data_IF_224996612950
#
_entry.id   IF_224996612950
#
_cell.length_a   1.000
_cell.length_b   1.000
_cell.length_c   1.000
_cell.angle_alpha   90.00
_cell.angle_beta   90.00
_cell.angle_gamma   90.00
#
_symmetry.space_group_name_H-M   'P 1'
#
loop_
_entity.id
_entity.type
_entity.pdbx_description
1 polymer ?
#
# COMPACT_ATOMS: atom_id res chain seq x y z
N UNK A 1 -19.28 31.18 14.74
CA UNK A 1 -17.44 31.02 14.76
C UNK A 1 -17.48 29.84 14.73
N UNK A 2 -16.26 29.29 14.07
CA UNK A 2 -16.00 27.99 14.05
C UNK A 2 -14.54 28.13 15.08
N UNK A 3 -14.39 27.01 15.98
CA UNK A 3 -13.45 27.30 17.13
C UNK A 3 -12.52 27.07 16.81
N UNK A 4 -11.58 28.10 16.82
CA UNK A 4 -9.71 27.45 16.32
C UNK A 4 -9.70 26.14 16.72
N UNK A 5 -8.80 25.41 16.49
CA UNK A 5 -8.32 23.92 16.84
C UNK A 5 -7.10 24.52 17.78
N UNK A 6 -7.04 23.79 19.02
CA UNK A 6 -5.88 24.46 19.90
C UNK A 6 -4.63 23.59 19.40
N UNK A 7 -3.38 23.77 20.04
CA UNK A 7 -2.06 23.33 19.76
C UNK A 7 -2.46 21.41 20.43
N UNK A 8 -3.09 21.69 21.49
CA UNK A 8 -3.26 20.20 22.07
C UNK A 8 -4.41 19.35 21.34
N UNK A 9 -5.19 20.06 20.63
CA UNK A 9 -6.33 19.26 19.41
C UNK A 9 -5.67 18.97 18.36
N UNK A 10 -4.98 19.68 17.56
CA UNK A 10 -3.76 19.51 16.72
C UNK A 10 -2.88 17.89 16.81
N UNK A 11 -2.16 17.92 18.16
CA UNK A 11 -1.01 17.41 18.14
C UNK A 11 -2.07 15.91 18.29
N UNK A 12 -3.57 15.65 19.38
CA UNK A 12 -3.79 14.66 19.19
C UNK A 12 -4.36 13.81 18.21
N UNK A 13 -4.73 15.25 17.12
CA UNK A 13 -4.99 14.39 15.44
C UNK A 13 -4.06 14.08 14.73
N UNK A 14 -2.93 14.76 14.91
CA UNK A 14 -1.25 14.09 14.52
C UNK A 14 -1.38 12.81 15.16
N UNK A 15 -1.45 12.57 16.28
CA UNK A 15 -1.02 11.46 16.84
C UNK A 15 -2.07 10.15 16.00
N UNK A 16 -3.55 10.63 16.28
CA UNK A 16 -4.14 9.28 15.78
C UNK A 16 -3.81 9.19 14.07
N UNK A 17 -3.56 9.97 13.47
CA UNK A 17 -2.93 9.73 12.64
C UNK A 17 -1.96 9.16 11.78
N UNK A 18 -0.95 9.39 12.72
CA UNK A 18 0.62 8.71 13.02
C UNK A 18 0.17 7.21 13.03
N UNK A 19 -0.87 6.64 14.15
CA UNK A 19 -1.25 5.33 14.47
C UNK A 19 -1.64 4.79 12.80
N UNK A 20 -2.94 5.24 12.45
CA UNK A 20 -3.52 4.98 11.38
C UNK A 20 -2.91 4.56 10.31
N UNK A 21 -1.99 5.54 10.15
CA UNK A 21 -0.83 5.89 8.93
C UNK A 21 -0.09 4.35 9.14
N UNK A 22 0.45 3.70 10.40
CA UNK A 22 1.45 2.62 10.37
C UNK A 22 0.60 1.34 10.41
N UNK A 23 -1.04 1.54 10.85
CA UNK A 23 -1.59 0.08 10.65
C UNK A 23 -2.03 -0.05 9.28
N UNK A 24 -2.39 0.75 8.61
CA UNK A 24 -2.24 1.23 7.25
C UNK A 24 -1.16 0.33 6.46
N UNK A 25 0.10 0.62 7.00
CA UNK A 25 1.59 0.26 6.19
C UNK A 25 1.76 -1.04 6.54
N UNK A 26 1.36 -1.63 7.63
CA UNK A 26 1.59 -2.72 8.55
C UNK A 26 0.54 -3.56 7.76
N UNK A 27 -0.24 -3.21 7.36
CA UNK A 27 -1.18 -4.65 6.25
C UNK A 27 -1.06 -4.28 4.86
N UNK A 28 -0.63 -3.21 4.71
CA UNK A 28 -0.02 -3.20 3.17
C UNK A 28 1.25 -3.72 2.96
N UNK A 29 2.27 -3.92 3.60
CA UNK A 29 3.49 -4.79 4.07
C UNK A 29 3.28 -6.25 3.83
N UNK A 30 2.25 -6.89 4.74
CA UNK A 30 1.75 -8.10 4.81
C UNK A 30 1.12 -8.89 3.84
N UNK A 31 0.43 -7.54 2.88
CA UNK A 31 -0.22 -8.14 1.75
C UNK A 31 0.47 -8.38 0.76
N UNK A 32 1.62 -7.22 0.74
CA UNK A 32 2.75 -7.64 -0.48
C UNK A 32 3.45 -8.61 -0.37
N UNK A 33 3.64 -9.49 0.56
CA UNK A 33 4.21 -10.55 1.09
C UNK A 33 3.38 -11.86 0.70
N UNK A 34 2.49 -11.84 0.65
CA UNK A 34 1.04 -12.85 0.51
C UNK A 34 1.66 -12.36 -1.39
N UNK A 35 1.24 -11.49 -2.01
CA UNK A 35 1.06 -11.37 -3.36
C UNK A 35 2.17 -11.93 -3.75
N UNK A 36 3.73 -11.89 -3.28
CA UNK A 36 4.79 -11.97 -3.59
C UNK A 36 4.98 -13.39 -3.50
N UNK A 37 4.22 -14.11 -2.18
CA UNK A 37 4.62 -15.76 -1.87
C UNK A 37 3.48 -16.54 -3.31
N UNK A 38 2.51 -15.84 -3.46
CA UNK A 38 1.53 -16.21 -4.72
C UNK A 38 2.34 -16.30 -5.87
N UNK A 39 2.90 -15.42 -6.37
CA UNK A 39 3.72 -15.44 -7.19
C UNK A 39 5.01 -16.84 -7.66
N UNK A 40 5.44 -16.83 -6.24
CA UNK A 40 6.32 -17.86 -6.45
C UNK A 40 5.86 -19.06 -6.29
N UNK A 41 4.28 -19.08 -5.68
CA UNK A 41 4.13 -20.31 -5.95
C UNK A 41 3.67 -21.00 -7.48
N UNK A 42 2.83 -20.17 -7.88
CA UNK A 42 2.59 -19.79 -9.39
C UNK A 42 3.98 -20.52 -10.20
N UNK A 43 4.59 -19.96 -10.38
CA UNK A 43 6.23 -19.67 -10.70
C UNK A 43 6.87 -21.48 -10.74
N UNK A 44 7.16 -21.58 -9.51
CA UNK A 44 7.27 -23.26 -8.88
C UNK A 44 6.30 -23.91 -10.14
N UNK A 45 5.30 -23.73 -9.97
CA UNK A 45 4.18 -25.19 -10.00
C UNK A 45 4.20 -24.73 -11.90
N UNK A 46 4.37 -23.80 -12.73
CA UNK A 46 3.88 -23.37 -14.13
C UNK A 46 4.95 -22.64 -14.81
N UNK A 47 6.44 -22.89 -14.13
CA UNK A 47 7.45 -22.05 -14.83
C UNK A 47 7.61 -20.75 -15.06
N UNK A 48 8.45 -19.56 -14.98
CA UNK A 48 8.67 -18.49 -15.79
C UNK A 48 8.74 -18.94 -17.00
N UNK A 49 7.55 -17.41 -17.42
CA UNK A 49 7.85 -17.33 -18.99
C UNK A 49 8.89 -17.49 -19.77
N UNK A 50 9.88 -16.87 -18.85
CA UNK A 50 11.03 -16.46 -19.40
C UNK A 50 12.22 -16.75 -18.80
N UNK A 51 12.33 -18.01 -18.58
CA UNK A 51 13.23 -18.72 -17.82
C UNK A 51 14.65 -17.92 -17.80
N UNK A 52 15.11 -17.89 -19.10
CA UNK A 52 16.36 -17.08 -19.17
C UNK A 52 16.63 -16.02 -18.45
N UNK A 53 15.25 -15.11 -17.77
CA UNK A 53 15.50 -13.82 -17.74
C UNK A 53 14.05 -13.94 -16.24
N UNK A 54 14.94 -14.85 -14.55
CA UNK A 54 13.99 -15.18 -13.76
C UNK A 54 13.32 -13.86 -13.23
N UNK A 55 14.39 -13.18 -13.53
CA UNK A 55 13.94 -11.38 -12.76
C UNK A 55 12.81 -10.60 -13.60
N UNK A 56 12.77 -11.08 -14.57
CA UNK A 56 11.74 -10.30 -14.92
C UNK A 56 10.70 -9.58 -14.49
N UNK A 57 10.36 -8.52 -14.71
CA UNK A 57 9.02 -8.36 -14.11
C UNK A 57 7.84 -8.95 -14.57
N UNK A 58 6.45 -9.11 -13.80
CA UNK A 58 5.43 -9.59 -14.40
C UNK A 58 4.72 -8.05 -15.09
N UNK A 59 4.73 -8.10 -16.25
CA UNK A 59 4.31 -7.32 -17.41
C UNK A 59 2.78 -7.40 -17.40
N UNK A 60 2.04 -6.40 -17.11
CA UNK A 60 0.26 -6.73 -17.53
C UNK A 60 0.40 -7.16 -18.98
N UNK A 61 0.99 -6.10 -19.46
CA UNK A 61 0.97 -6.03 -21.54
C UNK A 61 1.20 -7.16 -22.05
N UNK A 62 2.35 -8.24 -21.21
CA UNK A 62 2.44 -9.50 -21.89
C UNK A 62 1.58 -10.49 -21.58
N UNK A 63 0.97 -11.15 -23.01
CA UNK A 63 -0.21 -12.07 -22.70
C UNK A 63 0.59 -13.21 -22.02
N UNK A 64 1.85 -13.43 -21.55
CA UNK A 64 2.33 -14.54 -21.21
C UNK A 64 2.28 -14.77 -19.27
N UNK A 65 2.18 -13.53 -19.59
CA UNK A 65 2.24 -13.36 -17.91
C UNK A 65 0.30 -13.41 -17.63
N UNK A 66 -1.05 -13.13 -18.43
CA UNK A 66 -2.09 -13.38 -18.47
C UNK A 66 -2.49 -14.56 -17.09
N UNK A 67 -1.84 -15.34 -16.69
CA UNK A 67 -1.93 -16.75 -16.60
C UNK A 67 -1.83 -16.68 -14.89
N UNK A 68 -0.37 -15.96 -14.54
CA UNK A 68 0.00 -15.46 -13.45
C UNK A 68 -1.15 -14.08 -12.55
N UNK A 69 -1.38 -13.28 -13.64
CA UNK A 69 -2.37 -12.20 -13.15
C UNK A 69 -3.44 -12.74 -13.22
N UNK A 70 -4.30 -13.35 -13.41
CA UNK A 70 -5.41 -13.69 -13.34
C UNK A 70 -5.26 -14.93 -12.10
N UNK A 71 -3.75 -15.45 -11.65
CA UNK A 71 -4.35 -16.62 -10.41
C UNK A 71 -3.77 -15.45 -9.31
N UNK A 72 -3.43 -14.39 -9.41
CA UNK A 72 -3.61 -13.13 -8.16
C UNK A 72 -3.97 -12.18 -8.33
N UNK A 73 -4.79 -12.29 -8.81
CA UNK A 73 -6.17 -10.39 -8.85
C UNK A 73 -6.23 -10.41 -7.72
N UNK A 74 -7.42 -11.45 -7.49
CA UNK A 74 -7.85 -11.29 -6.05
C UNK A 74 -6.82 -10.39 -4.94
N UNK A 75 -5.62 -11.39 -4.94
CA UNK A 75 -4.62 -10.91 -3.60
C UNK A 75 -3.99 -9.40 -4.02
N UNK A 76 -3.81 -9.31 -5.57
CA UNK A 76 -3.33 -7.95 -6.05
C UNK A 76 -3.89 -6.61 -5.71
N UNK A 77 -5.64 -7.15 -5.91
CA UNK A 77 -6.94 -5.57 -5.75
C UNK A 77 -6.79 -5.30 -4.29
N UNK A 78 -6.43 -7.15 -3.30
CA UNK A 78 -6.53 -6.02 -1.91
C UNK A 78 -5.12 -5.64 -1.27
N UNK A 79 -4.00 -6.13 -2.10
CA UNK A 79 -2.68 -5.16 -1.81
C UNK A 79 -2.97 -3.73 -2.00
N UNK A 80 -3.66 -3.51 -3.10
CA UNK A 80 -3.51 -1.97 -4.02
C UNK A 80 -4.76 -1.23 -3.16
N UNK A 81 -6.10 -1.99 -2.97
CA UNK A 81 -6.85 -1.22 -1.34
C UNK A 81 -5.92 -0.69 -0.58
N UNK A 82 -5.53 -1.53 -0.14
CA UNK A 82 -4.14 -0.86 1.13
C UNK A 82 -3.69 -0.17 0.79
N UNK A 83 -2.69 -0.42 -0.22
CA UNK A 83 -2.11 0.64 -0.74
C UNK A 83 -2.47 2.15 -0.96
N UNK A 84 -3.54 2.43 -1.54
CA UNK A 84 -4.28 3.60 -1.60
C UNK A 84 -4.89 4.10 -0.09
N UNK A 85 -4.53 3.15 0.76
CA UNK A 85 -5.34 3.83 2.27
C UNK A 85 -4.23 4.30 3.22
N UNK A 86 -2.70 3.66 2.43
CA UNK A 86 -1.51 3.85 3.24
C UNK A 86 -1.29 5.55 3.04
N UNK A 87 -1.36 5.48 1.22
CA UNK A 87 -1.55 6.53 0.49
C UNK A 87 -1.77 7.91 1.44
N UNK A 88 -3.54 7.48 1.37
CA UNK A 88 -4.32 8.71 1.99
C UNK A 88 -3.91 8.94 2.98
N UNK A 89 -3.85 8.03 4.24
CA UNK A 89 -3.34 8.29 5.25
C UNK A 89 -2.28 9.00 6.08
N UNK A 90 -1.11 8.71 5.06
CA UNK A 90 0.01 9.63 5.13
C UNK A 90 -0.21 10.79 4.46
N UNK A 91 -0.66 11.33 3.93
CA UNK A 91 -1.84 12.80 3.00
C UNK A 91 -2.19 13.44 4.16
N UNK A 92 -3.02 12.86 4.87
CA UNK A 92 -3.74 13.51 6.16
C UNK A 92 -3.01 13.81 7.19
N UNK A 93 -2.05 12.46 7.16
CA UNK A 93 -1.25 13.17 8.87
C UNK A 93 -0.14 13.92 7.99
N UNK A 94 0.35 14.62 6.67
CA UNK A 94 1.50 15.28 6.61
C UNK A 94 0.44 17.02 6.37
N UNK A 95 -0.59 17.06 5.95
CA UNK A 95 -1.85 17.82 6.19
C UNK A 95 -2.33 18.37 7.55
N UNK A 96 -2.19 17.72 8.66
CA UNK A 96 -2.32 18.00 10.06
C UNK A 96 -0.85 18.67 10.67
N UNK A 97 0.08 18.03 10.05
CA UNK A 97 1.41 19.13 10.03
C UNK A 97 1.66 19.90 9.92
N UNK A 98 1.30 19.95 8.66
CA UNK A 98 1.58 21.63 8.05
C UNK A 98 0.26 22.39 8.49
N UNK A 99 -1.04 22.08 9.08
CA UNK A 99 -1.95 22.84 10.28
C UNK A 99 -0.94 23.29 10.81
N UNK A 100 -0.24 22.58 11.97
CA UNK A 100 0.25 22.53 13.01
C UNK A 100 1.54 23.53 13.23
N UNK A 101 2.51 23.89 12.20
CA UNK A 101 3.43 24.62 11.34
C UNK A 101 3.26 26.05 11.25
N UNK A 102 1.51 25.81 10.31
CA UNK A 102 1.06 27.30 10.32
C UNK A 102 0.44 28.27 11.30
N UNK A 103 0.46 27.69 12.45
CA UNK A 103 -0.67 28.08 14.14
C UNK A 103 0.28 28.26 14.84
N UNK A 104 2.00 27.96 14.70
CA UNK A 104 3.20 28.31 15.12
C UNK A 104 3.64 29.41 14.92
#
# INVERSE_FOLDING_TARGET
MSKKITYEELMGQIAEAAVNYQQAETQRNSLRRELNALYKTYFTAYGHPYPNEPRKRIDPEDDRFSGVLRFTDAAFQRWLAARYLTTSAKRKMRTLIQRLERAL
#
